data_IF_694742924518
#
_entry.id   IF_694742924518
#
_cell.length_a   1.000
_cell.length_b   1.000
_cell.length_c   1.000
_cell.angle_alpha   90.00
_cell.angle_beta   90.00
_cell.angle_gamma   90.00
#
_symmetry.space_group_name_H-M   'P 1'
#
loop_
_entity.id
_entity.type
_entity.pdbx_description
1 polymer ?
#
# COMPACT_ATOMS: atom_id res chain seq x y z
N UNK A 1 -35.94 12.48 15.75
CA UNK A 1 -35.55 11.31 14.93
C UNK A 1 -33.62 12.29 15.22
N UNK A 2 -32.99 11.50 16.21
CA UNK A 2 -31.83 12.22 16.72
C UNK A 2 -30.52 11.73 15.87
N UNK A 3 -30.31 12.37 14.56
CA UNK A 3 -29.35 11.78 14.38
C UNK A 3 -27.69 11.77 14.96
N UNK A 4 -27.36 10.35 15.44
CA UNK A 4 -26.13 9.85 16.41
C UNK A 4 -25.21 10.55 15.50
N UNK A 5 -24.34 11.34 15.23
CA UNK A 5 -23.37 12.19 14.66
C UNK A 5 -22.69 10.45 14.87
N UNK A 6 -21.78 10.03 13.89
CA UNK A 6 -21.17 8.82 13.18
C UNK A 6 -19.82 9.20 14.20
N UNK A 7 -19.40 8.70 15.40
CA UNK A 7 -18.65 8.91 15.95
C UNK A 7 -17.59 8.17 15.43
N UNK A 8 -16.63 8.35 14.87
CA UNK A 8 -15.24 7.74 13.75
C UNK A 8 -14.62 7.17 15.32
N UNK A 9 -14.47 5.39 15.49
CA UNK A 9 -14.34 5.06 16.16
C UNK A 9 -13.05 4.04 16.12
N UNK A 10 -12.14 4.63 17.07
CA UNK A 10 -10.42 4.36 16.59
C UNK A 10 -10.55 2.76 16.33
N UNK A 11 -11.51 1.52 16.35
CA UNK A 11 -11.66 0.11 15.50
C UNK A 11 -11.89 0.59 13.95
N UNK A 12 -13.13 1.22 13.84
CA UNK A 12 -13.17 1.34 12.30
C UNK A 12 -11.65 1.77 11.80
N UNK A 13 -10.88 3.21 12.10
CA UNK A 13 -9.95 3.10 11.73
C UNK A 13 -8.56 2.30 11.66
N UNK A 14 -8.61 1.44 12.61
CA UNK A 14 -7.72 0.59 12.50
C UNK A 14 -8.06 -0.51 11.49
N UNK A 15 -9.66 -0.94 11.49
CA UNK A 15 -10.15 -2.08 10.67
C UNK A 15 -9.56 -1.25 9.21
N UNK A 16 -10.14 -0.19 8.85
CA UNK A 16 -9.50 -0.01 7.51
C UNK A 16 -8.16 0.37 7.36
N UNK A 17 -7.21 0.42 8.51
CA UNK A 17 -5.92 0.31 8.12
C UNK A 17 -5.16 -1.01 7.80
N UNK A 18 -6.21 -2.01 8.40
CA UNK A 18 -5.79 -3.55 8.54
C UNK A 18 -5.86 -4.05 6.87
N UNK A 19 -7.33 -3.67 6.67
CA UNK A 19 -7.94 -4.14 5.30
C UNK A 19 -7.30 -3.29 4.39
N UNK A 20 -6.83 -2.08 4.50
CA UNK A 20 -6.47 -1.37 3.43
C UNK A 20 -4.46 -2.11 3.54
N UNK A 21 -3.91 -2.62 4.33
CA UNK A 21 -2.40 -3.39 4.22
C UNK A 21 -2.70 -4.92 3.87
N UNK A 22 -3.81 -5.94 4.08
CA UNK A 22 -4.21 -6.45 3.00
C UNK A 22 -4.20 -6.60 1.71
N UNK A 23 -5.38 -5.61 1.47
CA UNK A 23 -5.67 -5.52 -0.01
C UNK A 23 -4.31 -4.72 -0.69
N UNK A 24 -3.69 -4.11 -0.28
CA UNK A 24 -2.46 -3.69 -0.66
C UNK A 24 -1.40 -4.78 -0.80
N UNK A 25 -1.41 -5.81 0.12
CA UNK A 25 -0.61 -6.86 0.04
C UNK A 25 -0.82 -8.25 -1.03
N UNK A 26 -1.95 -8.19 -0.87
CA UNK A 26 -2.30 -9.05 -2.00
C UNK A 26 -2.45 -8.43 -3.27
N UNK A 27 -2.75 -7.14 -3.66
CA UNK A 27 -2.38 -6.44 -4.78
C UNK A 27 -0.88 -6.33 -5.63
N UNK A 28 0.13 -6.55 -4.27
CA UNK A 28 1.41 -6.63 -4.51
C UNK A 28 2.09 -8.13 -4.59
N UNK A 29 1.19 -9.55 -4.54
CA UNK A 29 1.49 -10.66 -4.40
C UNK A 29 1.10 -10.73 -6.00
N UNK A 30 -0.32 -10.13 -6.07
CA UNK A 30 -0.23 -10.33 -7.28
C UNK A 30 0.10 -9.98 -8.71
N UNK A 31 0.35 -8.46 -8.84
CA UNK A 31 1.69 -7.91 -9.58
C UNK A 31 2.73 -8.40 -9.60
N UNK A 32 3.63 -8.62 -8.41
CA UNK A 32 4.83 -9.42 -8.00
C UNK A 32 5.79 -8.02 -8.94
N UNK A 33 5.90 -6.72 -8.80
CA UNK A 33 6.64 -5.88 -9.20
C UNK A 33 7.67 -5.55 -8.59
N UNK A 34 8.53 -6.75 -7.85
CA UNK A 34 9.56 -7.00 -7.51
C UNK A 34 10.50 -6.55 -8.56
N UNK A 35 10.64 -7.57 -9.34
CA UNK A 35 11.82 -7.90 -10.72
C UNK A 35 12.40 -6.24 -11.19
N UNK A 36 10.54 -5.47 -10.83
CA UNK A 36 10.96 -3.89 -11.50
C UNK A 36 11.46 -3.01 -10.48
N UNK A 37 10.77 -3.43 -9.27
CA UNK A 37 11.96 -2.46 -8.02
C UNK A 37 13.07 -2.60 -8.20
N UNK A 38 13.54 -3.92 -8.01
CA UNK A 38 15.13 -4.18 -8.11
C UNK A 38 15.45 -3.34 -9.00
N UNK A 39 14.93 -3.81 -10.32
CA UNK A 39 15.50 -2.77 -11.72
C UNK A 39 15.26 -1.53 -11.52
N UNK A 40 14.59 -1.18 -10.55
CA UNK A 40 14.60 0.47 -10.38
C UNK A 40 15.37 0.99 -8.78
N UNK A 41 16.00 0.57 -7.83
CA UNK A 41 15.61 0.94 -6.72
C UNK A 41 17.63 0.14 -6.32
N UNK A 42 17.40 -0.83 -6.95
CA UNK A 42 18.92 -1.88 -7.01
C UNK A 42 19.54 -1.68 -7.48
N UNK A 43 19.12 -1.61 -9.13
CA UNK A 43 20.31 -1.47 -10.32
C UNK A 43 19.56 -0.52 -10.68
N UNK A 44 20.44 0.99 -9.64
CA UNK A 44 20.79 2.54 -9.67
C UNK A 44 20.90 2.69 -11.22
N UNK A 45 20.15 3.29 -12.06
CA UNK A 45 20.30 3.43 -13.43
C UNK A 45 22.00 3.16 -13.78
N UNK A 46 22.44 2.04 -14.50
CA UNK A 46 23.60 2.42 -15.49
C UNK A 46 23.80 3.45 -15.72
N UNK A 47 25.24 3.97 -15.03
CA UNK A 47 25.32 5.38 -15.37
C UNK A 47 25.66 5.23 -16.74
N UNK A 48 24.80 5.65 -17.60
CA UNK A 48 25.37 5.53 -19.29
C UNK A 48 25.89 6.62 -19.20
N UNK A 49 27.59 6.62 -18.77
CA UNK A 49 28.98 7.18 -19.10
C UNK A 49 29.20 6.58 -20.23
N UNK A 50 29.02 7.66 -20.83
CA UNK A 50 29.98 7.92 -22.55
C UNK A 50 31.07 7.89 -21.98
#
# INVERSE_FOLDING_TARGET
>A
MKFLRPRLQPIDVQSAALWGVAATTTALWIVQPFDWIKKTFLEKPEAEGQ
#
